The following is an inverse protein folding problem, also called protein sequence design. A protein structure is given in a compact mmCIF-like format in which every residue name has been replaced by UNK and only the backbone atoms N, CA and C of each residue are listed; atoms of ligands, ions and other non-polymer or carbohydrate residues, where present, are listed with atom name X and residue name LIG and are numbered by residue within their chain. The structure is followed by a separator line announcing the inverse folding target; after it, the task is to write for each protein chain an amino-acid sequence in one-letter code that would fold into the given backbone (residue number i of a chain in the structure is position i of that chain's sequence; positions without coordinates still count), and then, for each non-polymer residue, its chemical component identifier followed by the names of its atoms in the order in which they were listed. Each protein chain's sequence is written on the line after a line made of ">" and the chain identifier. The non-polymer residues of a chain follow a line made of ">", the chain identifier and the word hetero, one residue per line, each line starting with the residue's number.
data_IF_741957224237
#
_entry.id   IF_741957224237
#
_cell.length_a   1.000
_cell.length_b   1.000
_cell.length_c   1.000
_cell.angle_alpha   90.00
_cell.angle_beta   90.00
_cell.angle_gamma   90.00
#
_symmetry.space_group_name_H-M   'P 1'
#
loop_
_entity.id
_entity.type
_entity.pdbx_description
1 polymer ?
#
# COMPACT_ATOMS: atom_id res chain seq x y z
N UNK A 1 0.65 37.53 -3.84
CA UNK A 1 0.87 36.07 -3.41
C UNK A 1 1.09 35.46 -4.40
N UNK A 2 2.36 34.65 -4.65
CA UNK A 2 2.66 33.71 -6.23
C UNK A 2 1.93 32.47 -5.48
N UNK A 3 1.17 32.10 -7.01
CA UNK A 3 0.45 30.84 -6.20
C UNK A 3 1.47 29.92 -6.95
N UNK A 4 1.51 28.85 -6.07
CA UNK A 4 2.58 27.75 -6.91
C UNK A 4 1.57 26.86 -7.50
N UNK A 5 2.17 26.50 -9.16
CA UNK A 5 1.63 26.30 -9.81
C UNK A 5 1.91 24.54 -9.68
N UNK A 6 0.58 23.69 -9.40
CA UNK A 6 0.99 22.31 -9.41
C UNK A 6 0.90 21.95 -10.72
N UNK A 7 1.75 21.04 -11.70
CA UNK A 7 1.61 20.39 -12.63
C UNK A 7 1.74 18.93 -12.48
N UNK A 8 0.26 18.49 -13.01
CA UNK A 8 -0.11 16.78 -12.83
C UNK A 8 0.17 16.03 -14.40
N UNK A 9 0.60 14.93 -14.41
CA UNK A 9 0.49 14.20 -15.34
C UNK A 9 -0.22 12.98 -15.06
N UNK A 10 -0.94 12.41 -15.83
CA UNK A 10 -1.68 11.38 -15.13
C UNK A 10 -1.60 10.55 -16.29
N UNK A 11 -1.14 8.90 -15.96
CA UNK A 11 -0.69 7.65 -16.41
C UNK A 11 -1.82 6.90 -16.38
N UNK A 12 -2.14 5.61 -16.95
CA UNK A 12 -2.96 4.49 -16.47
C UNK A 12 -2.70 3.41 -16.56
N UNK A 13 -1.21 3.31 -16.40
CA UNK A 13 -0.32 2.21 -16.25
C UNK A 13 1.22 2.23 -16.13
N UNK A 14 1.90 1.29 -16.12
CA UNK A 14 3.12 1.65 -16.35
C UNK A 14 3.85 1.35 -17.45
N UNK A 15 3.26 1.59 -18.48
CA UNK A 15 3.85 1.56 -19.86
C UNK A 15 5.26 2.82 -20.09
N UNK A 16 5.59 3.59 -19.17
CA UNK A 16 6.41 4.81 -19.09
C UNK A 16 6.65 5.17 -17.90
N UNK A 17 7.24 4.42 -17.30
CA UNK A 17 7.71 4.76 -15.66
C UNK A 17 8.93 5.67 -15.59
N UNK A 18 9.61 5.72 -16.90
CA UNK A 18 10.66 6.54 -16.68
C UNK A 18 9.75 8.10 -16.72
N UNK A 19 9.03 8.24 -17.44
CA UNK A 19 8.37 9.73 -17.56
C UNK A 19 7.30 10.01 -16.33
N UNK A 20 6.81 8.93 -15.69
CA UNK A 20 6.45 8.79 -14.33
C UNK A 20 7.54 9.30 -13.41
N UNK A 21 8.78 8.73 -12.98
CA UNK A 21 9.37 9.41 -12.19
C UNK A 21 10.67 10.54 -12.47
N UNK A 22 9.90 11.34 -13.55
CA UNK A 22 10.40 12.66 -13.29
C UNK A 22 9.39 13.68 -13.04
N UNK A 23 9.11 13.57 -11.57
CA UNK A 23 7.80 14.53 -10.39
C UNK A 23 8.37 14.35 -8.66
N UNK A 24 8.33 15.67 -8.43
CA UNK A 24 8.62 15.56 -7.22
C UNK A 24 7.99 14.34 -6.27
N UNK A 25 6.70 14.54 -6.68
CA UNK A 25 5.64 13.41 -5.59
C UNK A 25 4.98 12.32 -7.07
N UNK A 26 5.39 10.82 -6.82
CA UNK A 26 3.79 10.00 -7.49
C UNK A 26 3.36 9.47 -6.34
N UNK A 27 2.01 9.36 -6.74
CA UNK A 27 1.19 9.18 -6.56
C UNK A 27 0.34 7.79 -7.28
N UNK A 28 0.06 6.94 -6.91
CA UNK A 28 -0.27 5.58 -7.53
C UNK A 28 -1.77 5.43 -7.00
N UNK A 29 -2.74 4.74 -7.99
CA UNK A 29 -4.00 3.92 -7.33
C UNK A 29 -3.82 2.73 -8.19
N UNK A 30 -3.37 1.55 -8.11
CA UNK A 30 -3.38 0.30 -8.89
C UNK A 30 -4.21 -0.75 -7.79
N UNK A 31 -4.33 -2.02 -9.15
CA UNK A 31 -4.47 -3.19 -8.63
C UNK A 31 -4.67 -4.04 -9.24
N UNK A 32 -3.55 -5.11 -8.87
CA UNK A 32 -3.11 -6.25 -9.76
C UNK A 32 -2.38 -5.76 -10.94
N UNK A 33 -1.38 -4.95 -10.48
CA UNK A 33 -0.58 -4.19 -11.36
C UNK A 33 0.34 -3.61 -10.92
N UNK A 34 1.87 -3.93 -11.28
CA UNK A 34 3.14 -3.74 -11.11
C UNK A 34 4.07 -3.48 -12.53
N UNK A 35 5.16 -2.54 -12.98
CA UNK A 35 5.62 -2.83 -14.08
C UNK A 35 6.53 -3.91 -13.85
N UNK A 36 7.18 -4.27 -15.41
CA UNK A 36 8.27 -4.96 -15.25
C UNK A 36 9.27 -4.78 -14.47
N UNK A 37 10.33 -6.32 -14.41
CA UNK A 37 11.67 -6.06 -13.71
C UNK A 37 12.64 -4.50 -13.59
N UNK A 38 12.19 -3.75 -14.96
CA UNK A 38 13.02 -2.64 -15.16
C UNK A 38 12.46 -1.53 -14.42
N UNK A 39 11.22 -1.72 -14.86
CA UNK A 39 10.17 -0.45 -14.51
C UNK A 39 10.06 -0.17 -12.41
N UNK A 40 9.93 -1.53 -12.10
CA UNK A 40 10.42 -1.50 -10.73
C UNK A 40 11.71 -1.52 -10.17
N UNK A 41 12.85 -1.41 -10.81
CA UNK A 41 14.45 -1.27 -10.07
C UNK A 41 13.90 0.37 -10.54
N UNK A 42 13.58 1.05 -11.44
CA UNK A 42 13.36 2.54 -12.11
C UNK A 42 12.16 3.05 -10.81
N UNK A 43 11.26 2.67 -10.01
CA UNK A 43 10.46 3.29 -9.13
C UNK A 43 11.43 2.83 -7.70
N UNK A 44 12.21 2.06 -7.81
CA UNK A 44 12.89 1.63 -6.66
C UNK A 44 13.82 2.86 -6.47
N UNK A 45 14.81 3.34 -7.63
CA UNK A 45 16.14 4.22 -7.77
C UNK A 45 15.17 5.70 -7.44
N UNK A 46 14.20 5.96 -8.15
CA UNK A 46 13.52 7.34 -7.83
C UNK A 46 13.45 7.39 -6.45
N UNK A 47 12.60 6.55 -5.78
CA UNK A 47 12.64 6.23 -4.59
C UNK A 47 14.02 6.67 -3.53
N UNK A 48 15.04 6.03 -3.72
CA UNK A 48 16.54 5.65 -3.17
C UNK A 48 17.18 7.26 -3.49
N UNK A 49 16.76 7.96 -4.98
CA UNK A 49 17.45 9.33 -5.31
C UNK A 49 16.58 10.44 -4.77
N UNK A 50 15.67 10.40 -3.56
CA UNK A 50 14.77 11.31 -2.78
C UNK A 50 13.34 11.60 -3.59
N UNK A 51 13.03 11.06 -4.30
CA UNK A 51 11.41 10.63 -5.03
C UNK A 51 10.68 10.54 -3.72
N UNK A 52 9.50 11.21 -4.07
CA UNK A 52 8.45 10.79 -2.83
C UNK A 52 7.51 9.82 -3.46
N UNK A 53 6.70 9.08 -2.82
CA UNK A 53 5.84 8.21 -3.27
C UNK A 53 4.59 8.23 -2.60
N UNK A 54 3.02 8.23 -2.78
CA UNK A 54 2.12 7.99 -2.00
C UNK A 54 1.31 6.97 -2.61
N UNK A 55 1.67 5.43 -2.10
CA UNK A 55 0.87 4.76 -2.53
C UNK A 55 -0.58 4.20 -2.15
N UNK A 56 -1.24 4.15 -3.12
CA UNK A 56 -3.03 4.33 -2.63
C UNK A 56 -3.58 2.81 -2.96
N UNK A 57 -4.46 2.37 -1.98
CA UNK A 57 -5.31 1.18 -1.92
C UNK A 57 -4.82 0.04 -2.51
N UNK A 58 -4.62 -0.80 -3.78
CA UNK A 58 -4.41 -2.42 -3.53
C UNK A 58 -2.28 -1.66 -4.38
N UNK A 59 -1.62 -0.46 -4.43
CA UNK A 59 -0.58 -0.10 -4.96
C UNK A 59 0.40 -1.50 -4.73
N UNK A 60 0.23 -2.02 -3.64
CA UNK A 60 1.07 -3.36 -3.00
C UNK A 60 0.43 -4.66 -3.16
N UNK A 61 -0.56 -4.46 -3.69
CA UNK A 61 -1.60 -6.06 -4.04
C UNK A 61 -1.06 -6.62 -5.56
N UNK A 62 -0.65 -7.80 -5.97
CA UNK A 62 -0.85 -8.79 -6.78
C UNK A 62 -1.36 -9.76 -6.42
N UNK A 63 -2.24 -10.19 -7.55
CA UNK A 63 -2.93 -11.66 -7.35
C UNK A 63 -2.63 -12.46 -7.85
N UNK A 64 -2.31 -13.61 -7.36
CA UNK A 64 -2.49 -15.05 -8.56
C UNK A 64 -3.93 -15.87 -8.23
N UNK A 65 -4.72 -16.61 -9.19
CA UNK A 65 -5.66 -17.52 -9.48
C UNK A 65 -5.28 -18.54 -8.91
N UNK A 66 -4.98 -19.52 -7.89
CA UNK A 66 -4.45 -20.87 -7.93
C UNK A 66 -6.03 -21.51 -7.68
N UNK A 67 -7.23 -21.33 -7.67
CA UNK A 67 -8.25 -22.01 -8.23
C UNK A 67 -9.77 -21.05 -8.17
N UNK A 68 -10.26 -21.39 -9.23
CA UNK A 68 -11.79 -20.51 -9.23
C UNK A 68 -13.00 -20.86 -8.59
N UNK A 69 -12.67 -22.37 -7.93
CA UNK A 69 -13.93 -23.41 -7.53
C UNK A 69 -13.23 -24.22 -6.43
N UNK A 70 -13.22 -24.36 -5.10
CA UNK A 70 -13.82 -22.76 -4.33
C UNK A 70 -12.29 -21.81 -4.36
N UNK A 71 -12.64 -20.27 -4.52
CA UNK A 71 -11.95 -19.46 -4.92
C UNK A 71 -11.14 -19.37 -4.36
N UNK A 72 -9.50 -19.10 -4.18
CA UNK A 72 -8.22 -18.91 -3.87
C UNK A 72 -7.24 -18.74 -4.61
N UNK A 73 -6.96 -17.44 -4.08
CA UNK A 73 -5.86 -16.72 -4.36
C UNK A 73 -4.66 -16.58 -3.38
N UNK A 74 -3.78 -16.04 -3.99
CA UNK A 74 -2.45 -15.87 -3.70
C UNK A 74 -1.75 -14.89 -3.47
N UNK A 75 -0.89 -14.18 -3.14
CA UNK A 75 0.22 -13.01 -3.13
C UNK A 75 1.21 -13.56 -3.44
N UNK A 76 1.63 -13.70 -4.68
CA UNK A 76 3.13 -14.41 -5.27
C UNK A 76 4.22 -12.68 -4.78
N UNK A 77 5.27 -13.58 -4.40
CA UNK A 77 6.29 -12.49 -4.16
C UNK A 77 7.16 -12.33 -5.31
N UNK A 78 6.93 -12.45 -6.19
CA UNK A 78 7.78 -11.79 -7.14
C UNK A 78 8.38 -10.58 -8.02
N UNK A 79 7.42 -9.27 -6.61
CA UNK A 79 8.44 -8.06 -7.12
C UNK A 79 8.62 -7.39 -6.04
N UNK A 80 9.86 -8.05 -5.15
CA UNK A 80 10.18 -7.58 -4.44
C UNK A 80 11.07 -6.27 -4.01
N UNK A 81 11.19 -5.74 -5.46
CA UNK A 81 11.82 -4.07 -5.29
C UNK A 81 10.79 -3.71 -5.61
N UNK A 82 9.81 -3.23 -5.66
CA UNK A 82 8.35 -2.82 -5.46
C UNK A 82 7.83 -2.74 -3.76
N UNK A 83 8.11 -4.30 -3.16
CA UNK A 83 7.55 -4.06 -2.03
C UNK A 83 8.37 -3.68 -1.05
N UNK A 84 9.61 -3.99 -1.34
CA UNK A 84 10.80 -3.57 -0.50
C UNK A 84 10.28 -2.24 -0.26
N UNK A 85 10.48 -1.02 -1.07
CA UNK A 85 10.16 0.25 -1.12
C UNK A 85 8.86 0.54 -0.42
N UNK A 86 7.76 0.38 -0.59
CA UNK A 86 6.50 0.51 0.05
C UNK A 86 6.86 -0.08 1.18
N UNK A 87 7.29 -0.66 1.67
CA UNK A 87 7.06 -1.57 2.94
C UNK A 87 6.26 -2.40 3.40
N UNK A 88 5.01 -2.74 2.48
CA UNK A 88 4.60 -4.33 2.95
C UNK A 88 4.11 -4.29 1.72
N UNK A 89 3.70 -5.75 1.58
CA UNK A 89 2.62 -6.69 0.31
C UNK A 89 1.49 -7.07 1.19
N UNK A 90 0.31 -6.96 0.30
CA UNK A 90 -0.52 -7.50 0.65
C UNK A 90 -1.08 -9.05 0.56
N UNK A 91 -1.94 -9.40 1.30
CA UNK A 91 -1.71 -10.81 1.94
C UNK A 91 -3.40 -11.30 1.24
N UNK A 92 -4.23 -10.68 2.01
CA UNK A 92 -5.38 -11.20 2.00
C UNK A 92 -6.43 -9.97 2.35
N UNK A 93 -7.55 -10.19 2.45
CA UNK A 93 -8.75 -9.18 3.36
C UNK A 93 -9.90 -9.81 3.62
N UNK A 94 -10.37 -9.67 4.62
CA UNK A 94 -12.11 -10.31 5.37
C UNK A 94 -12.82 -9.44 4.25
N UNK A 95 -14.36 -9.72 4.67
CA UNK A 95 -15.38 -9.96 3.71
C UNK A 95 -15.34 -8.03 4.19
N UNK A 96 -16.12 -7.10 3.08
CA UNK A 96 -16.46 -5.99 2.52
C UNK A 96 -17.09 -5.56 4.00
N UNK A 97 -16.63 -4.94 5.01
CA UNK A 97 -17.21 -4.38 6.51
C UNK A 97 -16.91 -3.09 6.84
N UNK A 98 -18.04 -2.83 7.46
CA UNK A 98 -17.39 -1.50 8.73
C UNK A 98 -16.15 -2.11 9.42
N UNK A 99 -15.02 -1.35 9.64
CA UNK A 99 -14.39 -1.61 10.75
C UNK A 99 -13.83 -0.13 11.25
N UNK A 100 -13.37 -0.23 12.66
CA UNK A 100 -13.06 0.61 13.52
C UNK A 100 -11.01 1.25 13.16
N UNK A 101 -10.65 2.46 12.83
CA UNK A 101 -9.77 3.08 12.34
C UNK A 101 -8.90 4.15 13.68
N UNK A 102 -8.26 3.59 14.20
CA UNK A 102 -7.63 4.33 15.56
C UNK A 102 -6.22 4.89 14.98
N UNK A 103 -6.11 6.47 15.24
CA UNK A 103 -5.02 6.88 15.52
C UNK A 103 -3.77 6.66 16.66
N UNK A 104 -2.93 6.11 15.97
CA UNK A 104 -1.57 5.92 16.55
C UNK A 104 -0.51 7.17 17.03
N UNK A 105 -0.72 7.87 16.02
CA UNK A 105 0.28 9.08 16.42
C UNK A 105 -0.46 10.66 16.16
N UNK A 106 -1.24 10.97 17.14
CA UNK A 106 -1.89 11.80 16.88
C UNK A 106 -1.01 12.93 16.99
N UNK A 107 0.07 13.60 17.06
CA UNK A 107 0.53 14.29 17.28
C UNK A 107 2.01 14.68 15.79
N UNK A 108 1.75 14.10 14.73
CA UNK A 108 2.07 13.97 13.96
C UNK A 108 1.37 14.91 12.82
N UNK A 109 2.04 16.02 12.12
CA UNK A 109 1.30 16.97 11.24
C UNK A 109 0.19 16.42 10.49
N UNK A 110 0.51 15.58 9.67
CA UNK A 110 -0.42 15.09 9.00
C UNK A 110 -1.59 14.09 9.73
N UNK A 111 -1.66 14.09 11.02
CA UNK A 111 -2.87 13.61 11.17
C UNK A 111 -3.43 14.62 11.74
N UNK A 112 -2.98 15.86 12.14
CA UNK A 112 -4.11 16.76 12.47
C UNK A 112 -5.64 17.05 12.20
N UNK A 113 -6.01 17.36 12.44
CA UNK A 113 -7.36 17.40 12.76
C UNK A 113 -7.97 16.26 12.33
N UNK A 114 -7.55 14.67 12.61
CA UNK A 114 -8.21 13.47 12.39
C UNK A 114 -8.31 12.52 13.60
N UNK A 115 -9.44 12.21 13.25
CA UNK A 115 -9.97 11.42 15.04
C UNK A 115 -9.84 9.81 14.59
N UNK A 116 -10.10 9.02 15.04
CA UNK A 116 -10.32 7.71 15.46
C UNK A 116 -11.89 7.63 14.73
N UNK A 117 -12.31 6.90 13.66
CA UNK A 117 -13.50 6.74 13.00
C UNK A 117 -13.85 5.13 12.58
N UNK A 118 -15.36 5.12 12.19
CA UNK A 118 -15.24 3.63 12.15
C UNK A 118 -15.40 3.77 9.55
N UNK A 119 -15.07 2.87 9.38
CA UNK A 119 -15.04 3.21 7.52
C UNK A 119 -16.75 2.47 7.26
N UNK A 120 -17.29 2.78 6.37
CA UNK A 120 -18.41 3.14 5.78
C UNK A 120 -18.46 0.96 5.33
N UNK A 121 -17.53 0.84 5.24
CA UNK A 121 -17.46 -0.85 4.67
C UNK A 121 -16.49 -0.85 3.46
N UNK A 122 -15.66 -1.32 3.84
CA UNK A 122 -13.88 -1.29 2.80
C UNK A 122 -13.49 -2.38 3.26
N UNK A 123 -12.54 -2.94 2.30
CA UNK A 123 -11.51 -4.09 2.36
C UNK A 123 -10.30 -3.27 3.39
N UNK A 124 -10.35 -4.25 4.52
CA UNK A 124 -9.46 -4.22 5.19
C UNK A 124 -7.98 -5.10 4.99
N UNK A 125 -7.06 -4.12 4.38
CA UNK A 125 -6.00 -5.14 3.80
C UNK A 125 -4.95 -5.96 5.37
N UNK A 126 -4.77 -7.15 4.96
CA UNK A 126 -3.72 -8.09 5.84
C UNK A 126 -2.52 -8.04 4.99
N UNK A 127 -1.72 -7.47 5.77
CA UNK A 127 -0.14 -7.55 4.83
C UNK A 127 1.27 -8.20 5.76
N UNK A 128 1.87 -8.21 4.64
CA UNK A 128 3.48 -8.60 5.65
C UNK A 128 4.10 -7.33 5.32
N UNK A 129 5.06 -7.13 6.17
CA UNK A 129 5.35 -5.48 6.06
C UNK A 129 7.00 -6.03 6.08
N UNK A 130 7.39 -5.03 5.17
CA UNK A 130 9.26 -4.93 5.18
C UNK A 130 9.74 -3.75 5.79
N UNK A 131 10.46 -3.96 6.59
CA UNK A 131 11.72 -2.63 7.35
C UNK A 131 10.55 -2.44 8.30
N UNK A 132 11.32 -1.01 9.08
CA UNK A 132 10.67 0.14 9.62
C UNK A 132 9.82 1.04 9.11
N UNK A 133 8.95 1.16 9.66
CA UNK A 133 7.69 2.13 9.26
C UNK A 133 6.85 2.83 10.58
N UNK A 134 6.25 4.14 10.22
CA UNK A 134 5.67 4.76 11.44
C UNK A 134 4.10 5.07 10.75
N UNK A 135 3.42 4.01 12.04
CA UNK A 135 2.33 3.74 11.90
C UNK A 135 1.23 4.86 12.17
N UNK A 136 0.58 5.38 11.55
CA UNK A 136 -0.43 6.45 11.73
C UNK A 136 -1.77 6.37 11.88
N UNK A 137 -2.23 5.74 11.40
CA UNK A 137 -3.91 4.61 11.42
C UNK A 137 -3.51 3.40 11.77
N UNK A 138 -4.20 2.78 11.97
CA UNK A 138 -4.18 1.25 12.92
C UNK A 138 -5.57 1.04 12.71
N UNK A 139 -5.85 -0.25 12.54
CA UNK A 139 -7.14 -1.36 12.73
C UNK A 139 -6.55 -2.85 13.21
N UNK A 140 -6.95 -3.41 14.43
CA UNK A 140 -7.23 -4.90 14.80
C UNK A 140 -8.24 -5.64 14.30
N UNK A 141 -7.42 -6.96 13.59
CA UNK A 141 -8.19 -8.03 13.50
C UNK A 141 -7.53 -9.37 13.58
N UNK A 142 -8.61 -10.28 13.77
CA UNK A 142 -7.78 -12.21 13.63
C UNK A 142 -8.93 -13.06 13.18
N UNK A 143 -8.59 -13.40 12.40
CA UNK A 143 -9.32 -14.83 11.72
C UNK A 143 -8.65 -15.79 10.67
N UNK A 144 -9.81 -16.24 10.15
CA UNK A 144 -9.61 -16.71 8.34
C UNK A 144 -10.35 -16.35 7.38
N UNK A 145 -9.54 -16.14 6.40
CA UNK A 145 -10.26 -15.74 4.74
C UNK A 145 -9.46 -17.12 3.95
N UNK A 146 -10.61 -17.55 3.81
CA UNK A 146 -10.44 -18.90 3.42
C UNK A 146 -10.21 -18.68 1.78
N UNK A 147 -10.46 -17.26 1.02
CA UNK A 147 -10.32 -17.24 -0.34
C UNK A 147 -8.86 -16.84 -0.53
N UNK A 148 -7.71 -16.97 0.65
CA UNK A 148 -6.79 -16.65 0.49
C UNK A 148 -5.73 -17.31 0.85
N UNK A 149 -4.55 -17.63 0.56
CA UNK A 149 -3.87 -19.10 0.98
C UNK A 149 -3.12 -18.64 2.39
N UNK A 150 -2.56 -17.54 2.16
CA UNK A 150 -2.17 -16.48 3.32
C UNK A 150 -3.09 -15.55 4.05
N UNK A 151 -4.27 -16.15 3.99
CA UNK A 151 -5.59 -15.71 4.70
C UNK A 151 -5.88 -16.13 6.10
N UNK A 152 -4.82 -16.83 7.25
CA UNK A 152 -5.05 -17.17 8.70
C UNK A 152 -4.22 -16.02 9.38
N UNK A 153 -5.16 -15.74 10.34
CA UNK A 153 -4.22 -14.61 11.33
C UNK A 153 -4.92 -15.64 12.84
N UNK A 154 -3.82 -15.77 13.45
CA UNK A 154 -4.30 -16.53 14.55
C UNK A 154 -4.34 -15.53 15.76
N UNK A 155 -3.34 -14.66 15.80
CA UNK A 155 -3.75 -13.50 16.89
C UNK A 155 -3.89 -12.13 16.41
N UNK A 156 -4.73 -11.61 17.78
CA UNK A 156 -5.46 -10.46 17.27
C UNK A 156 -4.09 -9.06 17.10
N UNK A 157 -3.81 -9.00 15.58
CA UNK A 157 -3.07 -7.98 15.66
C UNK A 157 -3.29 -6.53 15.16
N UNK A 158 -2.41 -5.76 15.21
CA UNK A 158 -3.02 -4.59 14.42
C UNK A 158 -2.35 -4.39 12.99
N UNK A 159 -3.30 -3.92 12.24
CA UNK A 159 -2.67 -3.80 10.72
C UNK A 159 -2.81 -2.37 10.38
N UNK A 160 -1.80 -1.83 9.47
CA UNK A 160 -1.53 -0.82 9.70
C UNK A 160 -2.72 0.12 8.51
N UNK A 161 -3.26 0.90 8.67
CA UNK A 161 -4.49 1.73 7.53
C UNK A 161 -3.55 3.02 6.89
N UNK A 162 -2.74 3.28 7.76
CA UNK A 162 -1.68 4.49 6.90
C UNK A 162 -0.48 4.23 7.79
N UNK A 163 0.62 4.35 6.90
CA UNK A 163 2.03 4.55 7.34
C UNK A 163 2.63 5.20 6.55
N UNK A 164 4.02 5.78 7.02
CA UNK A 164 5.17 6.57 6.64
C UNK A 164 6.16 5.52 6.84
N UNK A 165 7.19 5.78 5.61
CA UNK A 165 8.31 4.65 5.45
C UNK A 165 9.04 5.72 5.01
N UNK A 166 10.74 5.68 5.74
CA UNK A 166 12.12 6.63 4.78
C UNK A 166 12.45 5.33 4.12
N UNK A 167 12.75 5.36 2.89
CA UNK A 167 13.64 4.38 1.62
C UNK A 167 14.74 5.06 1.50
N UNK A 168 16.07 5.12 2.31
CA UNK A 168 16.90 5.56 1.66
C UNK A 168 16.56 7.33 2.20
N UNK A 169 16.65 7.81 0.67
CA UNK A 169 16.68 9.49 0.78
C UNK A 169 15.60 9.95 0.33
N UNK A 170 14.60 8.67 -0.11
CA UNK A 170 12.81 9.12 -0.47
C UNK A 170 12.09 8.85 0.59
#
# INVERSE_FOLDING_TARGET
>A
AEHDVIRVKVANDYSDVDAMCECDLLVTYTCDEVPDAAGQAKLKSYVENGGKWLALHATNSVLEWLSHDPPLLRAPRDHPDVMEVLGSQFLSHPPVEPYQVEVTAPEHPIMTGIEAFETRGDELYLSEYHGEREVLLHTRWTGKVDAFQDGEWEEDEEHAVMYLRDYEKG
#
